data_IF_520618385555
#
_entry.id   IF_520618385555
#
_cell.length_a   1.000
_cell.length_b   1.000
_cell.length_c   1.000
_cell.angle_alpha   90.00
_cell.angle_beta   90.00
_cell.angle_gamma   90.00
#
_symmetry.space_group_name_H-M   'P 1'
#
loop_
_entity.id
_entity.type
_entity.pdbx_description
1 polymer ?
#
# COMPACT_ATOMS: atom_id res chain seq x y z
N UNK A 1 22.42 -5.97 -19.01
CA UNK A 1 21.49 -6.80 -18.44
C UNK A 1 21.23 -7.05 -17.08
N UNK A 2 22.61 -7.39 -16.19
CA UNK A 2 22.52 -7.70 -15.13
C UNK A 2 22.18 -5.55 -14.21
N UNK A 3 22.64 -4.89 -14.45
CA UNK A 3 22.68 -3.75 -13.86
C UNK A 3 21.07 -3.16 -15.02
N UNK A 4 20.86 -3.51 -15.80
CA UNK A 4 19.60 -3.31 -16.19
C UNK A 4 18.21 -3.89 -15.59
N UNK A 5 18.57 -5.08 -15.36
CA UNK A 5 17.57 -5.81 -14.51
C UNK A 5 17.27 -5.22 -13.27
N UNK A 6 18.03 -4.57 -12.54
CA UNK A 6 18.47 -4.23 -11.08
C UNK A 6 17.65 -2.68 -11.28
N UNK A 7 17.97 -1.89 -12.18
CA UNK A 7 17.56 -0.49 -12.53
C UNK A 7 16.05 -0.83 -12.79
N UNK A 8 15.73 -1.71 -13.50
CA UNK A 8 14.24 -2.00 -14.31
C UNK A 8 13.24 -2.29 -12.23
N UNK A 9 14.09 -3.07 -11.81
CA UNK A 9 13.30 -3.22 -10.81
C UNK A 9 12.83 -2.16 -9.39
N UNK A 10 14.20 -1.59 -9.66
CA UNK A 10 14.00 0.11 -8.52
C UNK A 10 13.18 0.78 -9.14
N UNK A 11 13.08 0.83 -10.97
CA UNK A 11 11.94 2.00 -11.34
C UNK A 11 10.49 1.38 -11.36
N UNK A 12 9.92 -0.29 -11.14
CA UNK A 12 9.02 -0.74 -10.70
C UNK A 12 8.50 -0.49 -9.08
N UNK A 13 9.79 -0.11 -8.07
CA UNK A 13 9.17 -0.19 -6.68
C UNK A 13 8.68 1.54 -6.73
N UNK A 14 9.46 2.33 -7.63
CA UNK A 14 9.45 3.81 -7.57
C UNK A 14 8.16 4.34 -7.70
N UNK A 15 7.68 3.29 -9.14
CA UNK A 15 6.14 3.62 -9.84
C UNK A 15 5.10 3.33 -8.86
N UNK A 16 5.72 1.77 -8.36
CA UNK A 16 4.34 1.21 -7.29
C UNK A 16 4.32 2.38 -6.06
N UNK A 17 5.53 3.03 -5.46
CA UNK A 17 5.73 3.84 -4.12
C UNK A 17 4.78 5.16 -5.07
N UNK A 18 4.82 5.76 -6.20
CA UNK A 18 4.19 7.01 -6.87
C UNK A 18 2.64 6.59 -6.97
N UNK A 19 2.04 5.48 -7.33
CA UNK A 19 0.62 5.30 -7.48
C UNK A 19 0.02 5.12 -5.89
N UNK A 20 1.20 4.70 -4.96
CA UNK A 20 0.53 5.03 -3.33
C UNK A 20 0.56 6.49 -2.92
N UNK A 21 1.02 7.30 -3.24
CA UNK A 21 1.63 8.91 -3.12
C UNK A 21 0.21 9.11 -4.10
N UNK A 22 0.29 8.59 -5.09
CA UNK A 22 -1.21 9.89 -5.57
C UNK A 22 -2.08 9.21 -5.24
N UNK A 23 -2.63 8.11 -4.68
CA UNK A 23 -3.86 7.01 -4.18
C UNK A 23 -3.77 8.17 -2.89
N UNK A 24 -3.00 8.63 -1.65
CA UNK A 24 -3.26 9.14 -0.82
C UNK A 24 -3.61 10.88 -0.86
N UNK A 25 -2.74 11.19 -2.31
CA UNK A 25 -3.51 12.40 -1.94
C UNK A 25 -4.97 12.62 -2.85
N UNK A 26 -5.06 11.73 -3.78
CA UNK A 26 -6.44 11.75 -3.91
C UNK A 26 -7.61 11.37 -2.93
N UNK A 27 -7.20 10.68 -2.05
CA UNK A 27 -8.02 10.53 -0.73
C UNK A 27 -8.52 11.83 -0.37
N UNK A 28 -7.12 12.39 0.22
CA UNK A 28 -6.93 13.74 1.09
C UNK A 28 -7.91 14.78 0.56
N UNK A 29 -7.47 15.39 -1.56
CA UNK A 29 -8.49 15.97 -1.95
C UNK A 29 -10.27 16.12 -1.81
N UNK A 30 -10.19 14.68 -2.22
CA UNK A 30 -11.96 13.55 -2.24
C UNK A 30 -12.14 14.02 -0.79
N UNK A 31 -11.61 13.80 -0.05
CA UNK A 31 -12.42 13.88 1.60
C UNK A 31 -12.12 15.57 1.39
N UNK A 32 -11.51 16.61 1.37
CA UNK A 32 -11.67 17.56 1.69
C UNK A 32 -12.86 18.53 0.73
N UNK A 33 -12.75 18.11 -0.63
CA UNK A 33 -13.97 18.66 -1.29
C UNK A 33 -15.36 17.91 -1.05
N UNK A 34 -15.61 16.87 -0.48
CA UNK A 34 -16.72 16.13 0.21
C UNK A 34 -17.12 17.31 0.92
N UNK A 35 -16.36 17.17 1.91
CA UNK A 35 -17.01 17.71 3.71
C UNK A 35 -17.63 19.57 2.79
N UNK A 36 -16.39 20.38 2.05
CA UNK A 36 -17.21 21.12 1.31
C UNK A 36 -17.90 21.70 0.91
N UNK A 37 -18.54 20.25 -0.06
CA UNK A 37 -19.83 20.02 -0.90
C UNK A 37 -20.91 20.07 0.05
N UNK A 38 -20.75 19.35 1.49
CA UNK A 38 -21.52 19.32 2.37
C UNK A 38 -22.04 20.63 3.04
N UNK A 39 -20.85 20.99 3.08
CA UNK A 39 -21.08 22.49 4.34
C UNK A 39 -21.88 23.74 3.12
N UNK A 40 -21.50 23.82 2.06
CA UNK A 40 -22.04 24.49 0.88
C UNK A 40 -23.68 23.94 0.30
N UNK A 41 -23.52 22.73 0.57
CA UNK A 41 -25.53 22.77 0.91
C UNK A 41 -26.39 22.53 1.57
N UNK A 42 -25.60 22.82 2.67
CA UNK A 42 -25.72 22.84 4.03
C UNK A 42 -26.69 23.87 4.59
N UNK A 43 -25.49 24.92 3.84
CA UNK A 43 -25.78 26.45 4.25
C UNK A 43 -26.85 27.03 3.02
N UNK A 44 -26.76 26.03 1.65
CA UNK A 44 -27.87 26.66 0.77
C UNK A 44 -29.25 26.22 1.11
N UNK A 45 -29.53 25.21 1.53
CA UNK A 45 -30.64 25.40 2.16
C UNK A 45 -31.47 25.44 3.65
N UNK A 46 -30.02 26.07 4.22
CA UNK A 46 -30.90 27.15 5.86
C UNK A 46 -30.93 25.56 6.76
N UNK A 47 -30.30 24.32 6.61
CA UNK A 47 -30.41 23.68 7.46
C UNK A 47 -28.96 23.08 8.21
N UNK A 48 -28.91 23.12 9.43
CA UNK A 48 -28.07 22.25 9.64
C UNK A 48 -27.97 21.10 10.16
N UNK A 49 -27.37 20.04 9.47
CA UNK A 49 -27.75 18.74 9.68
C UNK A 49 -27.11 18.05 10.77
N UNK A 50 -28.41 17.67 11.61
CA UNK A 50 -28.57 17.32 13.16
C UNK A 50 -27.04 15.90 13.26
N UNK A 51 -27.27 15.29 12.26
CA UNK A 51 -25.75 14.38 12.26
C UNK A 51 -25.73 13.98 10.72
N UNK A 52 -24.43 14.60 9.69
CA UNK A 52 -24.31 14.24 8.53
C UNK A 52 -23.33 13.34 8.69
N UNK A 53 -23.00 12.58 9.36
CA UNK A 53 -22.32 10.81 9.42
C UNK A 53 -23.43 9.74 8.99
N UNK A 54 -24.37 10.12 9.59
CA UNK A 54 -25.93 9.19 9.24
C UNK A 54 -26.24 9.19 7.76
N UNK A 55 -25.97 10.54 6.80
CA UNK A 55 -26.67 10.68 5.48
C UNK A 55 -26.00 9.41 4.93
N UNK A 56 -26.94 9.01 3.88
CA UNK A 56 -26.56 7.98 3.03
C UNK A 56 -25.68 8.41 1.66
N UNK A 57 -24.62 8.18 1.25
CA UNK A 57 -23.64 8.04 0.29
C UNK A 57 -23.92 7.04 -0.38
N UNK A 58 -23.90 7.13 -2.14
CA UNK A 58 -23.96 5.90 -2.95
C UNK A 58 -23.17 6.39 -3.73
N UNK A 59 -22.48 5.29 -4.27
CA UNK A 59 -22.41 5.29 -5.92
C UNK A 59 -22.77 4.53 -6.72
N UNK A 60 -23.02 5.02 -7.92
CA UNK A 60 -23.89 4.23 -8.86
C UNK A 60 -23.16 3.57 -10.09
N UNK A 61 -23.81 2.96 -10.78
CA UNK A 61 -23.22 2.25 -12.01
C UNK A 61 -22.88 3.30 -12.89
N UNK A 62 -21.82 2.88 -13.81
CA UNK A 62 -21.75 3.55 -14.74
C UNK A 62 -22.44 4.81 -15.67
N UNK A 63 -23.69 3.93 -16.14
CA UNK A 63 -24.71 4.08 -16.62
C UNK A 63 -25.74 4.63 -15.99
N UNK A 64 -25.79 4.88 -14.20
CA UNK A 64 -26.23 5.65 -13.27
C UNK A 64 -27.80 5.35 -13.34
N UNK A 65 -28.08 3.77 -13.50
CA UNK A 65 -29.21 3.48 -13.68
C UNK A 65 -29.42 2.44 -12.39
N UNK A 66 -28.77 2.45 -11.65
CA UNK A 66 -28.48 1.42 -10.39
C UNK A 66 -27.70 1.81 -9.04
N UNK A 67 -27.86 1.69 -7.79
CA UNK A 67 -26.97 1.40 -6.73
C UNK A 67 -26.07 0.47 -6.79
N UNK A 68 -24.43 0.85 -6.77
CA UNK A 68 -23.80 -0.47 -6.26
C UNK A 68 -23.22 -0.63 -5.41
N UNK A 69 -23.05 0.74 -4.23
CA UNK A 69 -22.66 0.76 -2.71
C UNK A 69 -23.19 1.39 -2.42
N UNK A 70 -23.53 1.78 -1.00
CA UNK A 70 -24.12 2.42 -0.12
C UNK A 70 -23.49 2.33 0.77
N UNK A 71 -23.09 3.73 1.51
CA UNK A 71 -22.81 3.54 2.79
C UNK A 71 -22.64 5.12 3.22
N UNK A 72 -23.01 5.18 4.60
CA UNK A 72 -23.18 6.57 5.39
C UNK A 72 -22.16 8.03 5.19
N UNK A 73 -22.01 9.28 5.63
CA UNK A 73 -20.85 10.01 5.04
C UNK A 73 -19.90 9.63 6.49
N UNK A 74 -19.99 9.48 7.18
CA UNK A 74 -19.26 8.58 8.24
C UNK A 74 -18.75 7.94 8.17
N UNK A 75 -18.95 6.69 7.38
CA UNK A 75 -18.20 5.52 6.94
C UNK A 75 -17.73 5.71 5.91
N UNK A 76 -17.78 7.07 4.86
CA UNK A 76 -17.16 7.85 3.30
C UNK A 76 -16.01 8.31 4.24
N UNK A 77 -15.79 9.30 5.15
CA UNK A 77 -15.26 9.92 5.62
C UNK A 77 -14.43 8.65 6.67
N UNK A 78 -14.44 8.00 7.33
CA UNK A 78 -14.01 7.25 8.08
C UNK A 78 -13.01 6.17 7.05
N UNK A 79 -13.34 5.96 6.26
CA UNK A 79 -12.47 4.87 5.07
C UNK A 79 -11.30 5.44 4.50
N UNK A 80 -11.24 6.94 3.90
CA UNK A 80 -10.57 7.85 3.13
C UNK A 80 -9.77 8.61 4.34
N UNK A 81 -10.04 8.83 5.45
CA UNK A 81 -9.11 9.39 6.15
C UNK A 81 -7.73 8.34 6.58
N UNK A 82 -6.81 9.17 7.00
CA UNK A 82 -5.19 8.47 7.53
C UNK A 82 -5.92 7.93 8.35
N UNK A 83 -4.97 6.29 7.80
CA UNK A 83 -4.65 4.98 8.83
C UNK A 83 -6.67 4.80 8.58
N UNK A 84 -7.39 4.85 7.67
CA UNK A 84 -8.86 4.52 7.45
C UNK A 84 -8.43 3.01 6.12
N UNK A 85 -9.68 2.47 6.09
CA UNK A 85 -9.69 0.91 5.53
C UNK A 85 -9.14 1.29 4.22
N UNK A 86 -9.37 2.63 3.11
CA UNK A 86 -8.50 2.53 1.80
C UNK A 86 -7.08 2.86 2.03
N UNK A 87 -6.98 3.78 3.11
CA UNK A 87 -5.43 3.94 3.00
C UNK A 87 -4.62 3.07 3.09
N UNK A 88 -5.37 1.83 4.56
CA UNK A 88 -4.63 1.08 4.46
C UNK A 88 -4.72 -0.81 3.18
N UNK A 89 -5.64 -0.38 2.62
CA UNK A 89 -5.90 -0.98 1.55
C UNK A 89 -4.69 -0.89 0.17
N UNK A 90 -4.20 0.48 0.25
CA UNK A 90 -3.29 1.02 -1.07
C UNK A 90 -2.35 0.26 -0.34
N UNK A 91 -1.05 1.10 0.65
CA UNK A 91 -0.46 0.27 1.53
C UNK A 91 -0.11 -1.48 1.82
N UNK A 92 -1.34 -1.73 1.66
CA UNK A 92 -1.06 -3.22 1.98
C UNK A 92 -0.73 -3.56 0.36
N UNK A 93 -1.37 -3.41 -0.74
CA UNK A 93 -1.11 -3.22 -2.03
C UNK A 93 0.05 -2.77 -2.36
N UNK A 94 0.61 -2.15 -2.12
CA UNK A 94 2.08 -1.81 -2.17
C UNK A 94 3.02 -3.21 -2.05
N UNK A 95 3.03 -3.44 -0.98
CA UNK A 95 4.09 -4.73 -0.15
C UNK A 95 3.91 -5.60 -1.01
N UNK A 96 2.53 -5.73 -1.17
CA UNK A 96 2.04 -6.91 -1.78
C UNK A 96 2.82 -7.28 -3.60
N UNK A 97 2.36 -5.96 -3.99
CA UNK A 97 2.95 -5.55 -5.38
C UNK A 97 4.46 -5.85 -5.75
N UNK A 98 4.68 -4.92 -5.03
CA UNK A 98 6.62 -5.15 -4.78
C UNK A 98 7.10 -6.37 -4.85
N UNK A 99 6.54 -7.10 -3.77
CA UNK A 99 6.90 -8.23 -3.53
C UNK A 99 6.91 -9.36 -4.85
N UNK A 100 5.80 -9.23 -5.65
CA UNK A 100 5.49 -10.48 -6.40
C UNK A 100 6.11 -9.95 -7.55
N UNK A 101 6.65 -9.06 -7.69
CA UNK A 101 7.83 -8.08 -9.30
C UNK A 101 8.76 -9.04 -8.63
N UNK A 102 9.26 -8.75 -7.53
CA UNK A 102 10.38 -9.13 -7.04
C UNK A 102 10.86 -10.62 -6.93
N UNK A 103 9.88 -11.54 -6.28
CA UNK A 103 9.83 -13.03 -6.68
C UNK A 103 9.61 -13.58 -7.62
N UNK A 104 8.61 -13.42 -8.51
CA UNK A 104 8.10 -13.88 -9.46
C UNK A 104 8.92 -13.83 -10.90
N UNK A 105 9.27 -11.91 -10.84
CA UNK A 105 9.65 -11.78 -11.88
C UNK A 105 10.79 -11.14 -12.31
N UNK A 106 11.68 -10.68 -11.17
CA UNK A 106 13.11 -9.96 -11.13
C UNK A 106 14.39 -11.11 -10.18
N UNK A 107 14.18 -11.37 -9.11
CA UNK A 107 14.85 -12.71 -8.38
C UNK A 107 15.60 -13.41 -9.08
N UNK A 108 15.10 -13.91 -9.50
CA UNK A 108 15.85 -15.34 -10.61
C UNK A 108 16.38 -14.64 -11.49
N UNK A 109 16.08 -13.78 -12.50
CA UNK A 109 16.48 -13.20 -13.47
C UNK A 109 18.07 -12.48 -13.43
N UNK A 110 18.03 -11.82 -12.05
CA UNK A 110 19.18 -10.74 -11.45
C UNK A 110 20.21 -12.09 -10.95
N UNK A 111 19.61 -13.04 -10.17
CA UNK A 111 20.48 -13.78 -9.87
C UNK A 111 20.98 -14.67 -10.62
N UNK A 112 20.36 -15.33 -11.66
CA UNK A 112 20.92 -16.00 -12.97
C UNK A 112 22.04 -14.83 -13.75
N UNK A 113 22.05 -14.23 -13.94
CA UNK A 113 22.37 -12.90 -14.61
C UNK A 113 23.80 -12.76 -13.81
N UNK A 114 23.92 -12.86 -12.18
CA UNK A 114 25.19 -12.79 -11.53
C UNK A 114 25.36 -14.34 -11.27
N UNK A 115 25.43 -15.36 -12.23
CA UNK A 115 25.98 -16.46 -11.83
C UNK A 115 25.31 -17.41 -10.28
N UNK A 116 24.24 -17.12 -9.77
CA UNK A 116 23.94 -17.03 -8.56
C UNK A 116 22.53 -18.10 -8.99
N UNK A 117 22.18 -18.93 -7.55
CA UNK A 117 20.94 -19.72 -7.70
C UNK A 117 19.64 -18.38 -6.94
N UNK A 118 18.40 -18.78 -7.49
CA UNK A 118 17.78 -17.57 -6.87
C UNK A 118 17.79 -17.56 -5.51
N UNK A 119 18.19 -18.31 -4.54
CA UNK A 119 17.85 -18.42 -3.72
C UNK A 119 19.19 -17.69 -2.66
N UNK A 120 20.46 -17.95 -3.06
CA UNK A 120 21.87 -17.05 -2.63
C UNK A 120 21.35 -15.42 -2.49
N UNK A 121 20.51 -14.97 -3.35
CA UNK A 121 20.02 -13.53 -3.46
C UNK A 121 19.12 -13.65 -2.23
N UNK A 122 19.11 -13.27 -0.90
CA UNK A 122 18.84 -13.23 0.30
C UNK A 122 18.75 -11.46 0.65
N UNK A 123 18.47 -11.05 1.09
CA UNK A 123 18.58 -9.49 1.91
C UNK A 123 17.65 -9.89 3.26
N UNK A 124 17.39 -9.47 4.30
CA UNK A 124 16.39 -9.13 5.37
C UNK A 124 14.95 -8.76 4.75
N UNK A 125 15.53 -7.38 4.83
CA UNK A 125 13.66 -6.37 3.94
C UNK A 125 13.16 -7.68 3.03
N UNK A 126 13.81 -8.04 2.09
CA UNK A 126 13.01 -9.28 1.18
C UNK A 126 12.51 -10.57 2.18
N UNK A 127 12.62 -11.07 2.85
CA UNK A 127 12.37 -11.66 3.85
C UNK A 127 11.46 -11.48 5.02
N UNK A 128 11.12 -10.14 5.08
CA UNK A 128 10.15 -9.21 6.37
C UNK A 128 9.11 -9.55 5.12
N UNK A 129 9.28 -8.56 4.01
CA UNK A 129 8.07 -8.75 3.08
C UNK A 129 6.82 -9.63 2.50
N UNK A 130 7.81 -10.52 2.79
CA UNK A 130 7.49 -12.03 2.25
C UNK A 130 6.67 -12.42 3.04
N UNK A 131 7.23 -12.25 4.61
CA UNK A 131 6.32 -12.39 5.81
C UNK A 131 5.17 -12.39 6.10
N UNK A 132 5.27 -10.85 6.19
CA UNK A 132 4.18 -9.40 5.84
C UNK A 132 2.89 -9.73 5.17
N UNK A 133 3.58 -10.51 3.99
CA UNK A 133 2.71 -10.75 2.24
C UNK A 133 2.05 -11.67 2.73
N UNK A 134 2.17 -12.72 3.28
CA UNK A 134 1.52 -14.10 3.93
C UNK A 134 0.27 -13.55 4.88
N UNK A 135 0.45 -12.46 5.79
CA UNK A 135 -0.44 -12.04 6.42
C UNK A 135 -1.57 -11.13 5.98
N UNK A 136 -1.03 -10.88 4.87
CA UNK A 136 -2.09 -9.54 3.94
C UNK A 136 -2.78 -10.23 3.45
N UNK A 137 -2.44 -11.26 2.68
CA UNK A 137 -2.67 -12.11 1.48
C UNK A 137 -4.06 -13.03 1.69
N UNK A 138 -3.40 -14.02 3.12
CA UNK A 138 -4.30 -14.70 3.35
C UNK A 138 -4.59 -14.76 4.59
N UNK A 139 -4.54 -13.66 5.93
CA UNK A 139 -4.87 -13.53 6.90
C UNK A 139 -5.79 -12.40 7.04
N UNK A 140 -6.45 -11.50 5.89
CA UNK A 140 -7.23 -9.92 6.01
C UNK A 140 -5.78 -9.29 6.98
N UNK A 141 -5.12 -8.71 6.61
CA UNK A 141 -3.68 -8.26 7.20
C UNK A 141 -3.71 -8.43 8.84
N UNK A 142 -4.16 -9.92 9.34
CA UNK A 142 -3.86 -9.87 10.70
C UNK A 142 -2.66 -10.78 10.86
N UNK A 143 -1.76 -9.73 11.30
CA UNK A 143 -0.13 -10.62 11.98
C UNK A 143 0.00 -12.24 12.28
N UNK A 144 0.26 -13.11 11.51
CA UNK A 144 0.53 -14.48 12.29
C UNK A 144 1.95 -14.30 12.83
N UNK A 145 2.11 -15.89 13.89
CA UNK A 145 3.19 -15.69 14.53
C UNK A 145 4.78 -15.28 13.78
N UNK A 146 4.71 -15.53 12.82
CA UNK A 146 5.97 -16.05 11.63
C UNK A 146 6.35 -14.05 11.45
N UNK A 147 5.75 -13.31 12.04
CA UNK A 147 6.27 -11.76 12.01
C UNK A 147 7.32 -11.30 12.72
N UNK A 148 7.10 -12.12 13.84
CA UNK A 148 8.35 -11.89 14.95
C UNK A 148 9.29 -12.30 14.52
N UNK A 149 9.70 -12.77 13.23
CA UNK A 149 10.93 -13.32 12.65
C UNK A 149 11.62 -12.04 11.77
N UNK A 150 10.39 -11.10 11.72
CA UNK A 150 11.46 -10.26 10.89
C UNK A 150 12.11 -9.79 11.38
N UNK A 151 13.49 -9.12 10.77
CA UNK A 151 14.76 -8.92 11.05
C UNK A 151 14.98 -7.17 11.04
N UNK A 152 14.19 -6.58 9.86
CA UNK A 152 14.41 -5.46 9.41
C UNK A 152 13.07 -4.86 9.80
N UNK A 153 11.62 -5.19 9.49
CA UNK A 153 10.54 -4.54 9.94
C UNK A 153 9.63 -4.84 11.25
N UNK A 154 10.37 -4.88 12.57
CA UNK A 154 9.92 -5.04 13.48
C UNK A 154 8.95 -4.14 13.95
N UNK A 155 7.63 -4.22 13.53
CA UNK A 155 7.08 -3.30 13.75
C UNK A 155 5.74 -3.75 14.35
N UNK A 156 5.08 -5.37 13.63
CA UNK A 156 4.54 -5.91 14.37
C UNK A 156 4.36 -7.25 15.20
N UNK A 157 3.39 -7.39 16.22
CA UNK A 157 3.26 -9.06 16.64
C UNK A 157 2.33 -9.69 16.29
N UNK A 158 2.31 -11.00 16.56
CA UNK A 158 0.92 -11.91 16.57
C UNK A 158 -0.18 -11.44 17.41
N UNK A 159 -1.45 -11.67 15.61
CA UNK A 159 -2.27 -10.92 16.45
C UNK A 159 -2.61 -9.51 16.08
N UNK A 160 -1.58 -8.34 15.87
CA UNK A 160 -1.54 -7.33 15.45
C UNK A 160 -2.15 -6.83 14.09
N UNK A 161 -3.29 -5.86 13.85
CA UNK A 161 -3.61 -5.65 12.55
C UNK A 161 -2.76 -5.16 11.83
N UNK A 162 -1.86 -5.56 10.48
CA UNK A 162 -1.35 -4.39 10.16
C UNK A 162 -1.76 -3.80 9.38
N UNK A 163 -1.20 -2.64 9.49
CA UNK A 163 -1.04 -0.82 9.19
C UNK A 163 0.15 -0.66 9.10
N UNK A 164 0.76 0.39 7.63
CA UNK A 164 1.57 0.60 7.67
C UNK A 164 1.02 2.22 7.39
N UNK A 165 2.43 3.22 8.43
CA UNK A 165 2.49 4.33 8.23
C UNK A 165 3.13 4.98 7.00
N UNK A 166 2.98 6.27 6.50
CA UNK A 166 4.00 6.49 5.56
C UNK A 166 5.36 6.89 5.77
N UNK A 167 5.46 6.82 6.98
CA UNK A 167 7.29 6.41 6.91
C UNK A 167 7.56 5.55 7.06
N UNK A 168 6.71 4.23 7.44
CA UNK A 168 7.26 2.80 7.56
C UNK A 168 7.15 2.81 5.87
N UNK A 169 6.33 2.82 4.95
CA UNK A 169 6.64 2.64 3.65
C UNK A 169 7.25 3.22 2.54
N UNK A 170 8.01 4.64 3.17
CA UNK A 170 8.86 5.22 2.80
C UNK A 170 10.59 4.44 2.96
N UNK A 171 10.28 3.94 4.74
CA UNK A 171 11.44 2.94 5.09
C UNK A 171 11.70 2.05 4.43
N UNK A 172 10.63 1.33 3.97
CA UNK A 172 10.23 0.01 2.91
C UNK A 172 11.12 -0.12 1.78
N UNK A 173 10.50 1.65 1.47
CA UNK A 173 11.26 1.90 -0.23
C UNK A 173 12.75 2.28 -0.23
N UNK A 174 13.44 2.85 0.49
CA UNK A 174 14.54 3.03 1.00
C UNK A 174 15.38 2.05 1.37
N UNK A 175 14.85 0.85 2.06
CA UNK A 175 15.29 -0.23 2.23
C UNK A 175 15.93 -1.55 1.13
N UNK A 176 14.92 -1.06 0.29
CA UNK A 176 14.68 -1.77 -1.20
C UNK A 176 15.28 -1.21 -1.85
N UNK A 177 15.96 -0.21 -2.26
CA UNK A 177 17.02 0.58 -2.90
C UNK A 177 18.20 0.53 -2.32
N UNK A 178 18.67 0.59 -1.06
CA UNK A 178 19.82 0.57 -0.53
C UNK A 178 20.27 -0.99 -0.54
N UNK A 179 19.33 -2.09 -0.70
CA UNK A 179 19.80 -2.94 -1.33
C UNK A 179 20.15 -3.43 -2.69
N UNK A 180 19.13 -2.73 -3.54
CA UNK A 180 19.57 -2.89 -4.83
C UNK A 180 21.15 -1.83 -5.31
N UNK A 181 21.21 -1.30 -4.55
CA UNK A 181 22.50 -0.51 -5.01
C UNK A 181 23.72 -1.22 -4.39
N UNK A 182 23.47 -1.93 -3.13
CA UNK A 182 24.70 -3.22 -2.88
C UNK A 182 24.99 -4.05 -4.13
N UNK A 183 23.49 -4.47 -4.86
CA UNK A 183 23.76 -5.27 -5.69
C UNK A 183 24.90 -4.58 -7.10
N UNK A 184 24.15 -3.54 -7.36
CA UNK A 184 24.95 -2.71 -8.53
C UNK A 184 26.42 -2.52 -8.44
N UNK A 185 26.86 -2.02 -7.00
CA UNK A 185 28.58 -1.77 -6.58
C UNK A 185 28.70 -3.49 -6.39
N UNK A 186 28.42 -4.64 -6.62
CA UNK A 186 29.05 -5.61 -6.35
C UNK A 186 29.26 -6.31 -8.05
N UNK A 187 29.13 -5.53 -9.19
CA UNK A 187 28.85 -5.73 -10.46
C UNK A 187 30.20 -4.87 -11.05
N UNK A 188 30.25 -3.77 -10.50
CA UNK A 188 31.60 -3.02 -10.73
C UNK A 188 32.67 -3.60 -10.50
#
# INVERSE_FOLDING_TARGET
>A
MTKELINEFKDVVNENYGIYLDCLMCFLITLNDFEEKIERYAKKIGYTFVNQDKIPFSHYSPTRDKYLHTETHGEFKSRMSKGGKNYNFVGNTFIISVYAFWEDHYRQKIASSMGKKKNELKEPIMGDIRLIRNSLVHHKAIALKEIEECEVLQIFKEGDTICFSDEQIFEIVEHINNYMDKLLSSIE
#
